data_IF_930799332987
#
_entry.id   IF_930799332987
#
_cell.length_a   1.000
_cell.length_b   1.000
_cell.length_c   1.000
_cell.angle_alpha   90.00
_cell.angle_beta   90.00
_cell.angle_gamma   90.00
#
_symmetry.space_group_name_H-M   'P 1'
#
loop_
_entity.id
_entity.type
_entity.pdbx_description
1 polymer ?
#
# COMPACT_ATOMS: atom_id res chain seq x y z
N UNK A 1 0.74 28.09 -16.64
CA UNK A 1 1.73 27.27 -16.97
C UNK A 1 1.19 25.52 -17.34
N UNK A 2 1.30 25.40 -18.68
CA UNK A 2 0.89 23.96 -18.97
C UNK A 2 1.52 23.05 -18.29
N UNK A 3 1.17 21.57 -17.56
CA UNK A 3 1.78 21.00 -17.83
C UNK A 3 2.63 20.12 -18.20
N UNK A 4 3.17 19.95 -19.06
CA UNK A 4 4.00 19.37 -20.06
C UNK A 4 3.44 18.04 -19.46
N UNK A 5 2.51 17.00 -20.49
CA UNK A 5 2.26 15.91 -20.64
C UNK A 5 3.13 14.83 -20.56
N UNK A 6 4.21 14.47 -19.29
CA UNK A 6 5.16 13.26 -19.66
C UNK A 6 4.82 12.38 -20.47
N UNK A 7 5.82 12.04 -21.77
CA UNK A 7 5.50 11.28 -22.73
C UNK A 7 5.71 10.20 -22.05
N UNK A 8 5.08 8.92 -22.21
CA UNK A 8 5.45 7.40 -21.63
C UNK A 8 6.79 6.86 -22.23
N UNK A 9 7.90 6.68 -21.11
CA UNK A 9 8.95 5.88 -21.29
C UNK A 9 9.28 4.59 -22.16
N UNK A 10 10.38 4.42 -22.60
CA UNK A 10 10.09 3.33 -23.36
C UNK A 10 10.40 1.91 -21.99
N UNK A 11 10.29 0.66 -22.34
CA UNK A 11 10.43 -0.38 -21.45
C UNK A 11 11.92 0.03 -21.34
N UNK A 12 12.84 0.08 -21.82
CA UNK A 12 13.95 -0.40 -21.45
C UNK A 12 14.16 0.75 -20.61
N UNK A 13 13.99 2.35 -20.79
CA UNK A 13 14.13 3.35 -19.87
C UNK A 13 13.13 2.40 -18.12
N UNK A 14 12.55 2.35 -18.58
CA UNK A 14 11.66 1.92 -16.99
C UNK A 14 12.51 0.63 -16.30
N UNK A 15 12.93 -0.05 -16.93
CA UNK A 15 14.18 -1.33 -16.15
C UNK A 15 14.74 -1.02 -15.95
N UNK A 16 15.83 0.20 -16.66
CA UNK A 16 17.26 0.76 -16.38
C UNK A 16 16.52 1.88 -14.66
N UNK A 17 15.80 2.40 -14.78
CA UNK A 17 15.52 2.90 -13.80
C UNK A 17 14.93 2.47 -12.46
N UNK A 18 14.14 1.31 -12.51
CA UNK A 18 13.48 0.26 -11.70
C UNK A 18 14.77 -0.41 -11.12
N UNK A 19 15.95 -0.77 -12.13
CA UNK A 19 17.15 -1.82 -11.84
C UNK A 19 18.11 -0.51 -11.01
N UNK A 20 18.08 0.48 -11.35
CA UNK A 20 19.33 1.46 -10.71
C UNK A 20 18.69 1.81 -9.14
N UNK A 21 17.20 2.39 -9.05
CA UNK A 21 16.76 2.55 -7.91
C UNK A 21 16.63 1.22 -6.90
N UNK A 22 16.88 0.35 -7.76
CA UNK A 22 16.43 -1.17 -6.49
C UNK A 22 17.57 -1.53 -5.75
N UNK A 23 19.10 -0.84 -6.27
CA UNK A 23 20.22 -1.39 -5.51
C UNK A 23 20.15 -1.07 -4.13
N UNK A 24 20.89 -1.63 -3.34
CA UNK A 24 21.54 -2.87 -3.45
C UNK A 24 20.59 -4.64 -4.10
N UNK A 25 19.32 -4.18 -4.19
CA UNK A 25 17.88 -5.00 -4.92
C UNK A 25 18.60 -5.55 -5.85
N UNK A 26 18.55 -6.89 -6.45
CA UNK A 26 18.10 -6.75 -8.04
C UNK A 26 16.89 -6.26 -8.23
N UNK A 27 16.33 -6.62 -9.98
CA UNK A 27 15.17 -5.92 -9.78
C UNK A 27 14.86 -7.04 -11.44
N UNK A 28 13.97 -7.72 -10.65
CA UNK A 28 13.51 -8.98 -11.82
C UNK A 28 12.11 -8.62 -12.43
N UNK A 29 11.35 -8.71 -13.25
CA UNK A 29 10.47 -9.32 -14.37
C UNK A 29 10.02 -10.62 -13.95
N UNK A 30 8.61 -11.00 -13.55
CA UNK A 30 7.96 -12.14 -13.48
C UNK A 30 6.58 -11.97 -14.20
N UNK A 31 5.80 -13.35 -14.60
CA UNK A 31 4.62 -13.68 -14.97
C UNK A 31 4.08 -13.93 -13.10
N UNK A 32 3.91 -12.51 -12.40
CA UNK A 32 3.00 -13.07 -10.89
C UNK A 32 2.10 -12.10 -11.19
N UNK A 33 1.08 -12.81 -10.42
CA UNK A 33 -0.26 -11.58 -10.34
C UNK A 33 0.00 -10.51 -9.34
N UNK A 34 0.54 -10.64 -8.42
CA UNK A 34 1.05 -9.47 -7.45
C UNK A 34 2.50 -8.22 -8.63
N UNK A 35 1.48 -6.90 -7.49
CA UNK A 35 2.02 -6.03 -8.90
C UNK A 35 3.47 -5.68 -8.87
N UNK A 36 4.04 -6.16 -7.19
CA UNK A 36 5.48 -5.46 -6.37
C UNK A 36 5.39 -6.35 -5.57
N UNK A 37 6.73 -7.39 -5.61
CA UNK A 37 7.04 -7.96 -3.94
C UNK A 37 8.45 -7.77 -4.16
N UNK A 38 9.04 -7.66 -3.19
CA UNK A 38 10.25 -8.11 -2.26
C UNK A 38 10.23 -9.49 -1.56
N UNK A 39 11.57 -10.06 -2.34
CA UNK A 39 12.01 -10.99 -1.25
C UNK A 39 13.24 -10.61 -0.61
N UNK A 40 13.24 -10.37 0.55
CA UNK A 40 14.41 -10.03 1.69
C UNK A 40 15.95 -11.20 1.25
N UNK A 41 15.22 -12.58 1.58
CA UNK A 41 16.38 -13.60 1.20
C UNK A 41 17.08 -13.23 -0.17
N UNK A 42 16.58 -13.58 -1.59
CA UNK A 42 17.59 -12.70 -2.40
C UNK A 42 17.69 -11.79 -2.67
N UNK A 43 17.37 -10.78 -1.79
CA UNK A 43 17.62 -9.39 -2.40
C UNK A 43 17.14 -9.22 -3.44
N UNK A 44 15.94 -9.48 -3.90
CA UNK A 44 15.06 -9.04 -5.18
C UNK A 44 14.00 -8.40 -5.17
N UNK A 45 13.53 -7.86 -5.78
CA UNK A 45 12.37 -7.18 -6.01
C UNK A 45 11.81 -8.02 -7.42
N UNK A 46 10.67 -8.20 -7.27
CA UNK A 46 9.62 -8.87 -8.30
C UNK A 46 8.86 -7.75 -8.75
N UNK A 47 8.73 -7.61 -10.49
CA UNK A 47 7.45 -7.36 -10.27
C UNK A 47 6.83 -7.35 -12.12
N UNK A 48 5.45 -7.53 -12.24
CA UNK A 48 4.62 -8.03 -13.25
C UNK A 48 5.01 -6.91 -14.44
N UNK A 49 5.50 -6.77 -15.78
CA UNK A 49 5.93 -5.69 -16.42
C UNK A 49 4.45 -5.16 -17.10
N UNK A 50 3.82 -6.08 -17.27
CA UNK A 50 2.63 -5.55 -17.62
C UNK A 50 1.31 -4.32 -16.47
N UNK A 51 1.51 -5.21 -15.04
CA UNK A 51 1.34 -4.46 -14.46
C UNK A 51 2.00 -2.96 -14.07
N UNK A 52 3.12 -2.74 -14.22
CA UNK A 52 3.74 -1.66 -14.06
C UNK A 52 3.79 -0.93 -15.21
N UNK A 53 4.25 -1.12 -16.31
CA UNK A 53 3.60 -0.14 -17.80
C UNK A 53 2.23 0.37 -17.63
N UNK A 54 1.19 -0.13 -16.86
CA UNK A 54 -0.08 0.14 -17.01
C UNK A 54 -0.04 1.18 -15.88
N UNK A 55 0.36 0.82 -14.47
CA UNK A 55 0.83 2.05 -13.31
C UNK A 55 1.30 2.95 -14.19
N UNK A 56 2.58 3.21 -14.61
CA UNK A 56 3.45 4.56 -15.04
C UNK A 56 2.27 5.15 -15.65
N UNK A 57 1.99 4.37 -16.86
CA UNK A 57 0.68 5.10 -17.47
C UNK A 57 -0.32 5.89 -16.95
N UNK A 58 -0.89 5.30 -15.55
CA UNK A 58 -1.74 6.09 -15.22
C UNK A 58 -1.40 6.82 -14.40
N UNK A 59 -0.28 7.04 -13.69
CA UNK A 59 0.53 8.25 -12.93
C UNK A 59 1.03 9.49 -13.93
N UNK A 60 1.62 8.92 -15.37
CA UNK A 60 1.53 10.17 -16.33
C UNK A 60 0.33 10.31 -17.08
N UNK A 61 -0.95 9.93 -16.67
CA UNK A 61 -1.83 10.04 -17.55
C UNK A 61 -2.88 11.00 -16.31
N UNK A 62 -2.61 11.14 -15.25
CA UNK A 62 -2.82 11.81 -13.78
C UNK A 62 -2.23 12.94 -13.99
N UNK A 63 -0.88 12.94 -14.57
CA UNK A 63 -0.29 14.25 -14.45
C UNK A 63 1.35 13.94 -13.37
N UNK A 64 1.33 13.04 -12.74
CA UNK A 64 1.83 13.03 -11.69
C UNK A 64 3.81 12.37 -11.74
N UNK A 65 4.79 12.46 -11.23
CA UNK A 65 5.78 12.22 -11.67
C UNK A 65 6.11 10.56 -11.40
N UNK A 66 6.28 9.58 -12.27
CA UNK A 66 5.78 8.45 -11.96
C UNK A 66 7.54 7.78 -11.63
N UNK A 67 8.81 8.46 -12.04
CA UNK A 67 10.04 8.34 -11.68
C UNK A 67 9.66 8.51 -10.02
N UNK A 68 9.20 9.82 -9.44
CA UNK A 68 9.33 9.40 -8.26
C UNK A 68 8.72 8.86 -7.37
N UNK A 69 7.46 8.73 -7.83
CA UNK A 69 6.10 7.55 -7.30
C UNK A 69 6.93 6.39 -7.22
N UNK A 70 7.82 6.07 -8.18
CA UNK A 70 8.31 4.67 -7.78
C UNK A 70 9.62 4.26 -7.59
N UNK A 71 10.48 5.76 -7.07
CA UNK A 71 11.62 5.83 -6.22
C UNK A 71 10.93 5.85 -5.03
N UNK A 72 10.08 6.57 -4.36
CA UNK A 72 9.01 6.21 -3.00
C UNK A 72 8.55 4.38 -2.93
N UNK A 73 8.13 4.36 -4.08
CA UNK A 73 7.71 2.62 -3.69
C UNK A 73 8.63 1.77 -3.64
N UNK A 74 9.67 1.81 -4.18
CA UNK A 74 11.24 1.42 -3.90
C UNK A 74 11.73 1.44 -2.74
N UNK A 75 11.59 2.69 -2.63
CA UNK A 75 12.14 2.64 -1.07
C UNK A 75 11.17 1.90 0.29
N UNK A 76 10.22 2.15 -0.04
CA UNK A 76 8.75 1.66 0.97
C UNK A 76 9.28 -0.23 1.16
N UNK A 77 9.15 -0.83 0.09
CA UNK A 77 9.53 -2.03 -0.44
C UNK A 77 10.84 -2.57 0.05
N UNK A 78 11.75 -2.02 0.06
CA UNK A 78 12.51 -2.56 1.17
C UNK A 78 12.54 -1.91 2.38
N UNK A 79 12.38 -1.09 3.00
CA UNK A 79 11.29 -1.07 4.14
C UNK A 79 11.42 -2.47 4.86
N UNK A 80 10.22 -3.24 4.31
CA UNK A 80 9.91 -4.27 4.91
C UNK A 80 10.71 -5.44 5.24
N UNK A 81 12.00 -5.26 4.27
CA UNK A 81 12.61 -6.30 5.33
C UNK A 81 13.66 -6.16 7.14
N UNK A 82 13.08 -4.41 7.57
CA UNK A 82 13.61 -4.63 8.67
C UNK A 82 12.28 -4.84 9.62
N UNK A 83 11.24 -5.40 9.45
CA UNK A 83 9.91 -5.70 10.36
C UNK A 83 9.28 -7.22 9.58
N UNK A 84 10.53 -8.07 8.98
CA UNK A 84 10.31 -9.50 8.85
C UNK A 84 10.22 -10.01 10.27
N UNK A 85 11.02 -9.68 11.14
CA UNK A 85 10.19 -10.22 13.00
C UNK A 85 8.80 -10.14 13.07
N UNK A 86 8.19 -8.95 12.61
CA UNK A 86 6.76 -9.02 12.75
C UNK A 86 6.12 -10.26 12.29
N UNK A 87 6.26 -10.26 10.82
CA UNK A 87 5.61 -11.44 9.81
C UNK A 87 5.85 -12.71 10.45
N UNK A 88 7.42 -13.17 10.82
CA UNK A 88 7.12 -14.27 11.69
C UNK A 88 6.90 -14.42 12.83
N UNK A 89 6.33 -13.82 13.44
CA UNK A 89 5.88 -13.51 14.91
C UNK A 89 4.56 -13.72 14.84
N UNK A 90 3.70 -12.90 13.63
CA UNK A 90 2.57 -13.09 13.58
C UNK A 90 1.70 -14.55 13.16
N UNK A 91 2.88 -15.24 11.98
CA UNK A 91 2.58 -16.66 11.13
C UNK A 91 3.03 -17.63 12.58
N UNK A 92 3.84 -17.11 13.59
CA UNK A 92 2.92 -17.80 14.59
C UNK A 92 1.48 -18.38 15.59
N UNK A 93 1.31 -16.82 15.44
CA UNK A 93 -0.35 -16.67 16.27
C UNK A 93 -1.02 -17.32 14.70
N UNK A 94 -0.95 -18.06 13.77
CA UNK A 94 -1.94 -18.92 12.87
C UNK A 94 -1.87 -17.48 11.73
N UNK A 95 -1.43 -16.24 11.66
CA UNK A 95 -1.99 -15.28 10.77
C UNK A 95 -0.84 -14.52 9.48
N UNK A 96 -1.30 -15.98 8.72
CA UNK A 96 -0.53 -15.74 7.25
C UNK A 96 -0.70 -13.82 6.96
N UNK A 97 0.32 -13.59 5.46
CA UNK A 97 0.09 -12.22 5.32
C UNK A 97 -1.25 -11.77 4.45
N UNK A 98 -1.85 -12.62 4.02
CA UNK A 98 -3.17 -12.43 3.50
C UNK A 98 -4.31 -12.21 4.73
N UNK A 99 -4.22 -13.35 5.78
CA UNK A 99 -5.16 -13.06 6.74
C UNK A 99 -5.41 -11.64 7.33
N UNK A 100 -6.48 -11.79 7.43
CA UNK A 100 -7.70 -10.68 8.05
C UNK A 100 -7.69 -9.50 7.00
N UNK A 101 -7.66 -9.74 5.96
CA UNK A 101 -7.77 -8.66 5.02
C UNK A 101 -6.60 -7.95 4.68
N UNK A 102 -5.79 -8.62 4.64
CA UNK A 102 -3.66 -8.48 4.63
C UNK A 102 -3.93 -7.10 5.96
N UNK A 103 -4.24 -7.23 6.72
CA UNK A 103 -4.46 -6.62 8.02
C UNK A 103 -2.51 -6.37 8.77
N UNK A 104 -1.59 -7.06 8.44
CA UNK A 104 -1.03 -6.97 9.01
C UNK A 104 0.54 -6.33 7.74
N UNK A 105 0.07 -6.41 6.52
CA UNK A 105 0.91 -5.82 5.41
C UNK A 105 0.40 -4.21 6.31
N UNK A 106 -0.87 -3.88 6.41
CA UNK A 106 -1.26 -2.20 6.51
C UNK A 106 -0.71 -1.56 7.34
N UNK A 107 -0.75 -2.67 8.60
CA UNK A 107 -0.11 -2.15 9.67
C UNK A 107 1.19 -1.51 10.10
N UNK A 108 2.02 -2.60 9.23
CA UNK A 108 3.68 -2.88 8.92
C UNK A 108 4.04 -1.15 8.09
N UNK A 109 3.16 -0.92 6.96
CA UNK A 109 2.77 -0.18 5.96
C UNK A 109 2.92 1.50 6.99
N UNK A 110 1.90 1.27 7.89
CA UNK A 110 1.90 2.48 8.57
C UNK A 110 3.07 2.62 9.15
N UNK A 111 3.43 1.98 9.77
CA UNK A 111 5.00 2.10 10.67
C UNK A 111 6.17 2.45 9.85
N UNK A 112 5.99 2.12 8.38
CA UNK A 112 7.07 2.45 7.43
C UNK A 112 6.85 3.71 7.08
N UNK A 113 5.37 4.18 6.94
CA UNK A 113 4.90 5.40 6.15
C UNK A 113 4.84 6.49 7.32
N UNK A 114 4.64 6.60 8.36
CA UNK A 114 4.25 7.18 9.48
C UNK A 114 5.01 7.54 10.18
N UNK A 115 6.30 6.34 10.52
CA UNK A 115 7.07 6.95 11.61
C UNK A 115 8.52 6.60 10.87
N UNK A 116 8.70 5.23 10.36
CA UNK A 116 10.50 5.42 9.41
C UNK A 116 10.55 6.23 8.46
N UNK A 117 9.52 6.92 7.85
CA UNK A 117 10.00 7.99 6.61
C UNK A 117 9.17 9.07 7.01
N UNK A 118 8.54 9.23 8.32
CA UNK A 118 7.98 10.35 8.70
C UNK A 118 8.20 12.18 8.42
N UNK A 119 9.73 11.80 8.63
CA UNK A 119 10.57 13.40 8.48
C UNK A 119 10.88 13.27 6.69
N UNK A 120 11.10 12.15 5.65
CA UNK A 120 11.36 12.85 4.76
C UNK A 120 10.14 13.12 3.78
N UNK A 121 9.89 14.14 3.77
CA UNK A 121 8.91 15.23 2.83
C UNK A 121 8.70 15.05 1.04
N UNK A 122 9.99 14.40 0.65
CA UNK A 122 9.55 13.79 -0.76
C UNK A 122 8.70 12.86 -0.32
N UNK A 123 9.61 11.56 0.48
CA UNK A 123 8.20 10.44 0.60
C UNK A 123 6.88 10.28 0.99
N UNK A 124 6.97 11.76 1.75
CA UNK A 124 5.37 12.02 2.27
C UNK A 124 4.68 12.84 1.07
N UNK A 125 5.11 13.85 0.49
CA UNK A 125 4.50 13.93 -0.72
C UNK A 125 4.21 12.82 -1.99
N UNK A 126 4.81 12.36 -2.02
CA UNK A 126 4.62 10.90 -3.39
C UNK A 126 3.97 10.23 -2.97
N UNK A 127 4.03 9.59 -1.28
CA UNK A 127 3.20 8.62 -0.91
C UNK A 127 1.49 9.18 -1.09
N UNK A 128 1.24 10.30 -0.36
CA UNK A 128 0.12 10.98 -0.36
C UNK A 128 -1.08 10.97 -1.94
N UNK A 129 0.47 11.72 -2.60
CA UNK A 129 -0.37 11.55 -3.97
C UNK A 129 -0.62 10.22 -4.85
N UNK A 130 0.24 9.37 -4.69
CA UNK A 130 -0.22 7.74 -5.05
C UNK A 130 -1.15 7.29 -4.27
N UNK A 131 -1.58 7.00 -3.08
CA UNK A 131 -2.72 6.82 -2.39
C UNK A 131 -3.61 7.71 -2.98
N UNK A 132 -4.09 8.62 -2.77
CA UNK A 132 -4.67 9.51 -3.30
C UNK A 132 -5.32 9.52 -4.94
N UNK A 133 -4.20 9.38 -5.75
CA UNK A 133 -4.60 8.74 -7.18
C UNK A 133 -5.15 7.14 -6.82
N UNK A 134 -4.62 6.01 -6.22
CA UNK A 134 -5.08 5.01 -6.14
C UNK A 134 -6.71 5.09 -5.81
N UNK A 135 -6.51 5.52 -4.96
CA UNK A 135 -8.20 5.83 -4.37
C UNK A 135 -9.09 6.37 -5.65
N UNK A 136 -8.82 7.54 -5.76
CA UNK A 136 -9.81 8.03 -6.94
C UNK A 136 -9.91 7.18 -8.13
N UNK A 137 -9.28 5.91 -8.64
CA UNK A 137 -9.17 5.09 -9.40
C UNK A 137 -10.54 4.18 -9.44
N UNK A 138 -9.64 3.32 -8.04
CA UNK A 138 -10.84 2.81 -7.37
C UNK A 138 -12.14 2.94 -7.13
N UNK A 139 -13.00 4.33 -6.85
CA UNK A 139 -13.91 4.68 -6.34
C UNK A 139 -14.30 4.73 -7.52
N UNK A 140 -14.14 5.44 -9.43
CA UNK A 140 -14.94 4.82 -10.15
C UNK A 140 -14.99 3.66 -10.85
N UNK A 141 -13.83 2.69 -10.47
CA UNK A 141 -13.60 1.00 -10.80
C UNK A 141 -14.70 0.09 -9.75
N UNK A 142 -14.99 0.46 -8.85
CA UNK A 142 -15.27 -0.31 -7.92
C UNK A 142 -16.60 -0.98 -7.82
N UNK A 143 -17.65 -0.59 -8.44
CA UNK A 143 -18.57 -1.10 -8.93
C UNK A 143 -18.26 -2.27 -10.28
N UNK A 144 -17.53 -2.09 -11.29
CA UNK A 144 -17.02 -2.61 -12.06
C UNK A 144 -16.30 -3.83 -11.52
N UNK A 145 -15.47 -4.10 -10.47
CA UNK A 145 -14.48 -4.79 -9.90
C UNK A 145 -15.46 -5.83 -9.06
N UNK A 146 -16.23 -4.96 -8.37
CA UNK A 146 -17.07 -5.91 -7.10
C UNK A 146 -18.51 -5.01 -7.09
N UNK A 147 -19.22 -5.76 -8.24
CA UNK A 147 -20.68 -5.39 -8.25
C UNK A 147 -21.63 -4.97 -7.46
N UNK A 148 -21.23 -6.14 -6.18
CA UNK A 148 -22.03 -6.41 -4.94
C UNK A 148 -21.27 -6.10 -3.99
N UNK A 149 -22.07 -5.56 -2.55
CA UNK A 149 -20.93 -5.56 -1.51
C UNK A 149 -20.51 -6.86 -0.88
N UNK A 150 -20.90 -7.64 -1.16
CA UNK A 150 -20.43 -9.01 -0.58
C UNK A 150 -19.37 -9.65 -1.58
N UNK A 151 -18.98 -8.96 -2.88
CA UNK A 151 -18.00 -9.46 -3.40
C UNK A 151 -16.66 -8.66 -3.25
N UNK A 152 -16.70 -7.44 -2.02
CA UNK A 152 -15.86 -6.52 -2.03
C UNK A 152 -14.80 -7.70 -1.29
N UNK A 153 -13.55 -7.63 -1.74
CA UNK A 153 -12.46 -8.96 -0.15
C UNK A 153 -11.94 -7.50 0.83
N UNK A 154 -11.90 -7.91 2.15
CA UNK A 154 -11.79 -7.51 3.23
C UNK A 154 -10.68 -6.29 3.72
N UNK A 155 -9.81 -6.57 2.42
CA UNK A 155 -8.70 -5.69 2.49
C UNK A 155 -9.13 -4.29 1.75
N UNK A 156 -10.39 -4.05 1.30
CA UNK A 156 -10.46 -2.80 1.05
C UNK A 156 -10.62 -1.89 1.93
N UNK A 157 -11.79 -2.34 3.27
CA UNK A 157 -11.46 -1.61 4.53
C UNK A 157 -10.09 -1.72 5.67
N UNK A 158 -9.40 -2.19 5.75
CA UNK A 158 -8.24 -1.95 5.62
C UNK A 158 -7.46 -0.89 5.24
N UNK A 159 -7.15 -0.73 3.94
CA UNK A 159 -6.83 -0.20 2.82
C UNK A 159 -7.65 1.28 3.35
N UNK A 160 -8.74 1.51 2.89
CA UNK A 160 -9.42 2.59 3.53
C UNK A 160 -8.84 3.47 4.64
N UNK A 161 -9.04 2.35 5.88
CA UNK A 161 -8.77 2.89 7.05
C UNK A 161 -7.26 3.31 7.25
N UNK A 162 -6.00 2.73 6.62
CA UNK A 162 -4.85 3.45 6.28
C UNK A 162 -4.77 4.28 5.65
N UNK A 163 -5.84 4.71 4.45
CA UNK A 163 -5.28 5.51 3.62
C UNK A 163 -5.59 6.97 4.39
N UNK A 164 -6.68 6.88 5.28
CA UNK A 164 -7.32 7.99 5.94
C UNK A 164 -6.14 8.35 7.28
N UNK A 165 -5.58 7.20 7.73
CA UNK A 165 -4.45 7.10 9.12
C UNK A 165 -3.31 8.31 8.23
N UNK A 166 -2.96 7.73 7.04
CA UNK A 166 -1.81 8.76 6.62
C UNK A 166 -2.19 10.08 6.05
N UNK A 167 -3.40 10.35 6.08
CA UNK A 167 -3.76 11.41 5.51
C UNK A 167 -4.57 11.75 4.26
N UNK A 168 -3.96 10.83 3.24
CA UNK A 168 -4.17 10.73 1.90
C UNK A 168 -5.73 10.82 1.27
N UNK A 169 -6.56 10.81 2.11
CA UNK A 169 -8.28 10.85 2.05
C UNK A 169 -8.75 11.43 3.22
N UNK A 170 -9.62 11.98 3.07
CA UNK A 170 -10.78 12.18 4.77
C UNK A 170 -11.48 11.01 5.04
N UNK A 171 -11.97 10.99 6.31
CA UNK A 171 -12.81 10.09 6.53
C UNK A 171 -14.16 9.67 6.01
N UNK A 172 -15.11 11.23 5.81
CA UNK A 172 -16.34 11.30 4.78
C UNK A 172 -15.57 10.57 3.38
N UNK A 173 -15.22 10.78 2.97
CA UNK A 173 -14.85 10.36 1.67
C UNK A 173 -14.72 8.38 1.65
N UNK A 174 -13.86 7.74 2.89
CA UNK A 174 -14.09 6.42 2.81
C UNK A 174 -15.09 5.90 3.79
N UNK A 175 -15.80 6.91 4.36
CA UNK A 175 -17.28 6.11 4.44
C UNK A 175 -18.45 6.66 3.79
N UNK A 176 -18.11 7.33 2.81
CA UNK A 176 -18.93 7.58 1.53
C UNK A 176 -19.01 6.59 0.64
N UNK A 177 -17.85 5.89 0.59
CA UNK A 177 -17.11 4.49 -0.14
C UNK A 177 -17.60 3.29 0.14
N UNK A 178 -17.66 3.05 1.83
CA UNK A 178 -17.83 2.12 2.30
C UNK A 178 -18.97 2.23 3.51
N UNK A 179 -20.15 2.79 3.08
CA UNK A 179 -20.65 2.73 3.85
C UNK A 179 -21.12 1.41 4.63
N UNK A 180 -21.06 -0.10 4.47
CA UNK A 180 -21.44 -1.19 4.90
C UNK A 180 -20.50 -1.31 6.05
N UNK A 181 -19.21 -0.73 5.97
CA UNK A 181 -18.06 -0.93 7.07
C UNK A 181 -17.97 -0.01 7.86
N UNK A 182 -18.62 1.16 8.25
CA UNK A 182 -18.22 2.02 8.60
C UNK A 182 -17.38 2.52 9.96
N UNK A 183 -18.56 1.47 10.48
CA UNK A 183 -17.73 1.28 12.07
C UNK A 183 -16.31 0.82 12.15
N UNK A 184 -16.04 -0.59 11.76
CA UNK A 184 -14.91 -1.05 10.78
C UNK A 184 -13.79 -0.06 11.12
N UNK A 185 -13.98 0.88 9.81
CA UNK A 185 -12.88 1.59 9.49
C UNK A 185 -12.81 2.62 10.47
N UNK A 186 -13.91 3.18 11.12
CA UNK A 186 -12.92 3.87 12.28
C UNK A 186 -12.78 3.13 13.34
N UNK A 187 -13.19 2.61 14.08
CA UNK A 187 -12.36 1.45 15.17
C UNK A 187 -10.65 1.29 14.63
N UNK A 188 -10.97 1.16 13.59
CA UNK A 188 -9.35 0.49 12.70
C UNK A 188 -8.47 1.81 12.71
N UNK A 189 -8.88 2.84 11.86
CA UNK A 189 -8.57 4.26 12.11
C UNK A 189 -8.05 5.10 13.96
N UNK A 190 -8.72 4.24 14.54
CA UNK A 190 -8.58 4.89 15.85
C UNK A 190 -7.04 4.26 16.41
N UNK A 191 -7.15 2.80 15.92
CA UNK A 191 -6.08 1.45 16.34
C UNK A 191 -4.43 2.61 15.53
N UNK A 192 -4.72 2.72 14.08
CA UNK A 192 -3.68 2.98 13.80
C UNK A 192 -3.19 4.73 14.37
N UNK A 193 -3.98 4.98 14.61
CA UNK A 193 -3.44 6.50 15.48
C UNK A 193 -2.63 6.43 16.50
N UNK A 194 -2.70 4.83 17.31
CA UNK A 194 -2.17 4.78 18.79
C UNK A 194 -0.73 4.41 17.98
N UNK A 195 -0.97 4.17 17.07
CA UNK A 195 0.77 3.43 16.64
C UNK A 195 1.77 4.47 16.55
N UNK A 196 2.49 4.42 18.02
CA UNK A 196 3.75 5.63 17.78
C UNK A 196 5.32 5.12 17.23
N UNK A 197 5.45 3.94 17.70
CA UNK A 197 6.76 3.41 17.27
C UNK A 197 6.25 1.38 16.99
N UNK A 198 7.69 1.07 16.72
CA UNK A 198 7.61 -0.18 16.33
C UNK A 198 6.93 -0.93 16.71
N UNK A 199 7.52 -0.88 18.43
CA UNK A 199 6.84 -2.07 19.29
C UNK A 199 5.30 -2.10 19.42
N UNK A 200 4.90 -0.88 19.16
CA UNK A 200 3.47 -0.97 19.08
C UNK A 200 2.93 -1.85 18.39
N UNK A 201 3.37 -2.06 17.42
CA UNK A 201 2.95 -3.27 16.34
C UNK A 201 2.63 -4.83 17.32
N UNK A 202 2.87 -5.20 17.82
CA UNK A 202 2.83 -6.16 19.32
C UNK A 202 1.35 -6.20 20.09
N UNK A 203 0.68 -5.50 20.38
CA UNK A 203 -0.40 -5.07 21.21
C UNK A 203 -1.44 -4.87 19.62
N UNK A 204 -1.07 -3.49 19.12
CA UNK A 204 -2.34 -3.06 18.15
C UNK A 204 -2.29 -4.49 16.85
N UNK A 205 -1.58 -5.57 16.62
CA UNK A 205 -2.19 -6.47 15.75
C UNK A 205 -3.28 -7.15 16.30
N UNK A 206 -3.06 -7.79 17.52
CA UNK A 206 -4.07 -8.39 18.89
C UNK A 206 -5.28 -7.41 18.72
N UNK A 207 -5.39 -6.34 18.87
CA UNK A 207 -6.77 -5.33 18.85
C UNK A 207 -7.20 -5.35 17.83
N UNK A 208 -6.47 -5.19 16.26
CA UNK A 208 -6.69 -5.02 14.98
C UNK A 208 -7.45 -6.50 14.50
N UNK A 209 -6.85 -7.21 15.01
CA UNK A 209 -7.78 -8.84 14.49
C UNK A 209 -9.02 -8.95 15.53
N UNK A 210 -8.90 -8.92 16.34
CA UNK A 210 -10.02 -9.03 17.30
C UNK A 210 -11.00 -8.10 16.70
N UNK A 211 -10.79 -6.87 16.61
CA UNK A 211 -11.60 -5.90 15.96
C UNK A 211 -12.04 -6.44 14.39
N UNK A 212 -11.28 -7.34 13.54
CA UNK A 212 -11.55 -7.58 12.44
C UNK A 212 -12.50 -9.24 12.55
N UNK A 213 -12.05 -10.11 13.32
CA UNK A 213 -13.50 -10.93 13.63
C UNK A 213 -14.66 -10.63 14.38
N UNK A 214 -14.82 -9.84 15.07
CA UNK A 214 -16.02 -8.94 15.39
C UNK A 214 -16.36 -8.46 14.56
N UNK A 215 -16.42 -7.93 12.98
CA UNK A 215 -17.40 -7.31 12.42
C UNK A 215 -17.13 -8.27 11.05
N UNK A 216 -16.41 -9.06 11.01
CA UNK A 216 -16.70 -10.26 9.86
C UNK A 216 -16.40 -11.59 9.96
N UNK A 217 -16.74 -12.05 11.52
CA UNK A 217 -16.93 -13.35 11.39
C UNK A 217 -18.66 -13.51 12.07
#
# INVERSE_FOLDING_TARGET
MSKSKQKMPSRKEIFKFMTQEAKPYKFEYVEDNQPLRVSVERKTIYINEKVLLTAIKQLIDAGLDWKEVMRKNIKHEKAHEKFFKWNLKWAALGAGAESYGWLASYLTDYVIDKIHYAEDKNYQKWLLADSRHTFETLKKEIWDLFPTVNMRPHFLYNQAAYWVAIGAISLGEALGLYPEKADYIMELLKLFKKIKSEQDLEWVFIEARNLFLKHFS
#
